data_IF_936775041209
#
_entry.id   IF_936775041209
#
_cell.length_a   1.000
_cell.length_b   1.000
_cell.length_c   1.000
_cell.angle_alpha   90.00
_cell.angle_beta   90.00
_cell.angle_gamma   90.00
#
_symmetry.space_group_name_H-M   'P 1'
#
loop_
_entity.id
_entity.type
_entity.pdbx_description
1 polymer ?
#
# COMPACT_ATOMS: atom_id res chain seq x y z
N UNK A 1 -0.62 -13.63 13.62
CA UNK A 1 -1.90 -13.20 11.99
C UNK A 1 -2.22 -14.41 11.53
N UNK A 2 -1.41 -15.45 11.19
CA UNK A 2 -2.23 -16.61 10.50
C UNK A 2 -3.07 -17.38 11.00
N UNK A 3 -3.35 -17.20 12.30
CA UNK A 3 -4.46 -17.91 13.26
C UNK A 3 -5.93 -16.80 12.98
N UNK A 4 -5.38 -15.33 12.87
CA UNK A 4 -6.50 -14.34 12.79
C UNK A 4 -6.93 -14.87 10.79
N UNK A 5 -6.22 -14.65 10.25
CA UNK A 5 -6.63 -14.93 9.07
C UNK A 5 -7.31 -15.97 8.69
N UNK A 6 -7.17 -17.10 9.24
CA UNK A 6 -8.20 -18.63 9.09
C UNK A 6 -9.38 -18.49 9.84
N UNK A 7 -9.77 -17.61 11.07
CA UNK A 7 -10.47 -18.00 12.04
C UNK A 7 -11.46 -16.77 11.60
N UNK A 8 -11.53 -15.44 10.80
CA UNK A 8 -11.87 -14.23 10.67
C UNK A 8 -11.85 -14.10 9.57
N UNK A 9 -13.37 -13.31 8.49
CA UNK A 9 -13.41 -12.94 7.20
C UNK A 9 -12.68 -11.19 7.42
N UNK A 10 -11.27 -10.94 7.26
CA UNK A 10 -10.35 -10.21 6.94
C UNK A 10 -10.93 -9.31 5.90
N UNK A 11 -10.98 -8.03 5.74
CA UNK A 11 -11.55 -7.47 4.37
C UNK A 11 -9.98 -6.75 4.39
N UNK A 12 -9.02 -6.62 4.78
CA UNK A 12 -7.81 -6.02 4.17
C UNK A 12 -6.55 -6.56 4.99
N UNK A 13 -5.60 -7.03 4.13
CA UNK A 13 -4.25 -6.92 5.11
C UNK A 13 -3.51 -5.93 5.10
N UNK A 14 -2.39 -5.27 5.68
CA UNK A 14 -1.20 -4.42 5.67
C UNK A 14 -0.22 -4.84 6.23
N UNK A 15 0.69 -4.86 5.71
CA UNK A 15 2.00 -4.61 5.82
C UNK A 15 3.02 -4.44 4.82
N UNK A 16 4.67 -3.80 5.31
CA UNK A 16 5.55 -3.89 4.46
C UNK A 16 6.18 -4.81 3.89
N UNK A 17 6.94 -4.95 3.06
CA UNK A 17 7.22 -5.74 2.08
C UNK A 17 7.43 -6.89 2.64
N UNK A 18 8.52 -7.15 3.99
CA UNK A 18 8.94 -8.30 4.32
C UNK A 18 7.87 -8.95 5.27
N UNK A 19 6.70 -8.36 5.90
CA UNK A 19 5.67 -9.28 6.43
C UNK A 19 5.07 -9.41 5.76
N UNK A 20 3.81 -8.94 4.45
CA UNK A 20 3.63 -9.60 3.46
C UNK A 20 3.99 -10.80 3.00
N UNK A 21 5.91 -10.62 2.31
CA UNK A 21 6.19 -12.12 2.00
C UNK A 21 6.33 -12.85 2.78
N UNK A 22 6.75 -12.64 4.10
CA UNK A 22 6.84 -13.60 4.82
C UNK A 22 5.07 -14.14 5.83
N UNK A 23 3.92 -14.00 5.42
CA UNK A 23 2.46 -14.11 5.73
C UNK A 23 2.39 -14.59 4.89
N UNK A 24 2.66 -14.47 3.18
CA UNK A 24 2.61 -15.50 1.78
C UNK A 24 3.28 -16.49 1.98
N UNK A 25 4.34 -16.50 2.30
CA UNK A 25 5.44 -18.00 2.35
C UNK A 25 4.72 -18.99 3.22
N UNK A 26 3.98 -18.49 4.42
CA UNK A 26 3.49 -19.08 5.75
C UNK A 26 1.97 -19.53 5.14
N UNK A 27 1.16 -18.97 3.92
CA UNK A 27 -0.22 -19.30 3.69
C UNK A 27 0.04 -20.32 2.68
N UNK A 28 0.63 -19.85 1.64
CA UNK A 28 1.24 -20.70 0.05
C UNK A 28 1.92 -21.70 -0.11
N UNK A 29 2.79 -22.05 1.05
CA UNK A 29 3.92 -22.99 1.10
C UNK A 29 2.75 -24.27 1.75
N UNK A 30 1.54 -24.34 1.73
CA UNK A 30 0.91 -25.28 1.54
C UNK A 30 0.00 -25.70 0.74
N UNK A 31 -0.38 -24.93 -0.21
CA UNK A 31 -1.23 -24.82 -1.52
C UNK A 31 -0.12 -25.24 -2.69
N UNK A 32 -0.46 -25.46 -3.29
CA UNK A 32 0.66 -25.38 -5.61
C UNK A 32 0.37 -23.92 -5.67
N UNK A 33 1.29 -23.05 -6.17
CA UNK A 33 0.85 -21.83 -6.60
C UNK A 33 0.28 -21.88 -7.72
N UNK A 34 -0.81 -21.25 -7.47
CA UNK A 34 -1.49 -20.85 -8.79
C UNK A 34 -1.14 -20.49 -10.11
N UNK A 35 -1.27 -21.39 -10.97
CA UNK A 35 0.02 -21.02 -11.75
C UNK A 35 -0.54 -19.92 -13.18
N UNK A 36 -0.57 -18.78 -12.28
CA UNK A 36 -0.89 -17.46 -13.12
C UNK A 36 0.71 -17.70 -14.16
N UNK A 37 0.32 -18.21 -15.23
CA UNK A 37 0.86 -18.15 -16.05
C UNK A 37 2.61 -17.45 -16.15
N UNK A 38 3.95 -17.59 -16.26
CA UNK A 38 5.13 -17.03 -16.18
C UNK A 38 5.12 -15.57 -17.05
N UNK A 39 4.11 -14.82 -16.87
CA UNK A 39 3.98 -13.33 -17.07
C UNK A 39 4.23 -12.45 -16.06
N UNK A 40 5.30 -11.93 -16.20
CA UNK A 40 5.29 -11.07 -14.86
C UNK A 40 4.78 -9.94 -14.76
N UNK A 41 4.47 -9.64 -13.78
CA UNK A 41 3.69 -7.89 -13.96
C UNK A 41 4.65 -6.83 -14.33
N UNK A 42 4.00 -6.17 -15.57
CA UNK A 42 5.21 -5.12 -15.83
C UNK A 42 5.44 -4.40 -15.08
N UNK A 43 6.20 -4.09 -14.36
CA UNK A 43 6.90 -2.93 -13.66
C UNK A 43 7.71 -1.98 -14.33
N UNK A 44 6.86 -1.09 -15.19
CA UNK A 44 7.52 0.17 -16.17
C UNK A 44 9.04 0.35 -15.26
N UNK A 45 9.79 0.52 -16.27
CA UNK A 45 11.02 1.10 -16.53
C UNK A 45 11.57 2.49 -14.68
N UNK A 46 11.88 2.42 -14.00
CA UNK A 46 12.18 3.65 -12.99
C UNK A 46 11.80 3.63 -11.82
N UNK A 47 11.21 2.46 -11.32
CA UNK A 47 11.88 2.68 -9.69
C UNK A 47 12.44 2.05 -8.60
N UNK A 48 13.55 2.77 -7.96
CA UNK A 48 14.64 2.94 -7.62
C UNK A 48 13.93 2.18 -6.29
N UNK A 49 13.47 1.09 -6.42
CA UNK A 49 13.08 -0.03 -4.88
C UNK A 49 14.15 -0.62 -3.99
N UNK A 50 15.59 -0.22 -4.46
CA UNK A 50 17.30 -0.32 -4.06
C UNK A 50 17.65 0.01 -2.85
N UNK A 51 16.75 1.13 -2.08
CA UNK A 51 16.87 1.24 -0.50
C UNK A 51 16.30 0.79 0.23
N UNK A 52 16.88 0.02 1.56
CA UNK A 52 15.61 -0.58 2.49
C UNK A 52 14.75 -2.01 2.45
N UNK A 53 16.15 -2.72 2.04
CA UNK A 53 15.17 -4.24 1.69
C UNK A 53 14.47 -4.32 0.58
N UNK A 54 14.51 -3.62 -0.68
CA UNK A 54 13.49 -3.73 -1.68
C UNK A 54 14.17 -4.46 -2.64
N UNK A 55 12.72 -5.18 -3.32
CA UNK A 55 13.01 -5.77 -4.30
C UNK A 55 13.48 -5.20 -5.67
N UNK A 56 14.70 -5.65 -6.30
CA UNK A 56 14.65 -5.25 -7.71
C UNK A 56 14.41 -5.23 -8.69
N UNK A 57 13.18 -4.95 -10.12
CA UNK A 57 13.01 -5.57 -11.30
C UNK A 57 12.47 -6.93 -10.76
N UNK A 58 13.04 -7.96 -11.21
CA UNK A 58 12.59 -9.52 -11.62
C UNK A 58 11.40 -10.25 -10.01
N UNK A 59 13.04 -9.23 -8.78
CA UNK A 59 12.64 -9.27 -7.65
C UNK A 59 11.10 -8.99 -7.30
N UNK A 60 10.95 -7.46 -7.50
CA UNK A 60 9.60 -6.77 -7.52
C UNK A 60 8.73 -7.56 -7.84
N UNK A 61 8.70 -7.69 -9.25
CA UNK A 61 7.51 -8.39 -9.78
C UNK A 61 6.76 -9.72 -9.33
N UNK A 62 8.38 -10.86 -8.50
CA UNK A 62 7.43 -11.81 -7.50
C UNK A 62 7.47 -11.47 -6.67
N UNK A 63 7.98 -10.45 -5.76
CA UNK A 63 7.09 -9.58 -4.84
C UNK A 63 5.71 -8.89 -5.27
N UNK A 64 5.04 -8.85 -6.15
CA UNK A 64 3.96 -8.35 -6.23
C UNK A 64 2.93 -9.49 -6.75
N UNK A 65 3.10 -10.80 -7.47
CA UNK A 65 3.02 -11.67 -7.53
C UNK A 65 2.70 -12.28 -6.34
N UNK A 66 3.38 -12.13 -5.34
CA UNK A 66 2.98 -12.83 -3.69
C UNK A 66 2.11 -12.40 -3.19
N UNK A 67 1.69 -11.25 -3.38
CA UNK A 67 0.89 -10.37 -2.67
C UNK A 67 -0.22 -10.63 -3.34
N UNK A 68 -0.52 -10.69 -4.61
CA UNK A 68 -1.75 -11.04 -5.15
C UNK A 68 -2.20 -12.29 -4.98
N UNK A 69 -1.35 -13.50 -4.94
CA UNK A 69 -1.62 -15.16 -4.28
C UNK A 69 -2.38 -14.87 -3.33
N UNK A 70 -1.57 -14.17 -2.34
CA UNK A 70 -2.23 -13.81 -1.26
C UNK A 70 -3.51 -13.02 -0.37
N UNK A 71 -3.84 -12.20 -1.73
CA UNK A 71 -5.02 -11.36 -1.58
C UNK A 71 -6.50 -12.69 -2.36
N UNK A 72 -5.54 -13.69 -3.29
CA UNK A 72 -6.54 -14.21 -3.76
C UNK A 72 -6.93 -15.40 -2.81
N UNK A 73 -6.10 -16.13 -1.97
CA UNK A 73 -5.96 -17.23 -1.23
C UNK A 73 -7.06 -16.94 0.01
N UNK A 74 -6.67 -15.46 0.79
CA UNK A 74 -7.44 -15.05 1.56
C UNK A 74 -8.78 -14.19 1.16
N UNK A 75 -9.08 -14.39 0.19
CA UNK A 75 -10.15 -13.28 -0.08
C UNK A 75 -10.00 -12.24 0.27
N UNK A 76 -9.18 -11.11 0.40
CA UNK A 76 -8.67 -10.17 1.13
C UNK A 76 -8.29 -8.81 -0.04
N UNK A 77 -8.23 -7.39 0.67
CA UNK A 77 -7.34 -6.74 -0.14
C UNK A 77 -5.47 -6.48 0.45
N UNK A 78 -4.71 -6.90 -0.27
CA UNK A 78 -3.85 -6.74 0.18
C UNK A 78 -3.03 -5.33 -0.29
N UNK A 79 -2.51 -4.32 1.02
CA UNK A 79 -2.31 -3.44 1.13
C UNK A 79 -0.34 -3.45 1.27
N UNK A 80 0.65 -3.75 0.34
CA UNK A 80 1.58 -3.31 0.70
C UNK A 80 2.75 -2.49 0.56
N UNK A 81 3.35 -1.90 1.89
CA UNK A 81 3.72 -0.46 1.76
C UNK A 81 5.16 -0.81 1.43
N UNK A 82 5.78 0.42 1.10
CA UNK A 82 7.33 0.76 0.48
C UNK A 82 7.69 2.16 0.11
N UNK A 83 8.50 2.08 -0.68
CA UNK A 83 8.36 3.20 -1.58
C UNK A 83 7.67 3.80 -2.42
N UNK A 84 7.16 3.45 -2.75
CA UNK A 84 5.44 3.37 -3.69
C UNK A 84 4.96 1.94 -3.17
N UNK A 85 3.56 2.42 -2.51
CA UNK A 85 2.16 1.45 -2.07
C UNK A 85 1.42 0.71 -3.03
N UNK A 86 1.52 -0.85 -3.03
CA UNK A 86 0.87 -1.53 -3.91
C UNK A 86 -0.33 -1.79 -3.28
N UNK A 87 -1.28 -1.69 -4.06
CA UNK A 87 -2.43 -2.46 -3.57
C UNK A 87 -3.51 -3.11 -4.88
N UNK A 88 -3.72 -4.64 -3.87
CA UNK A 88 -3.91 -5.53 -5.14
C UNK A 88 -5.11 -6.45 -4.48
N UNK A 89 -6.28 -6.80 -5.29
CA UNK A 89 -7.17 -8.03 -5.10
C UNK A 89 -6.85 -9.59 -5.23
N UNK A 90 -5.81 -9.70 -5.86
CA UNK A 90 -5.14 -10.71 -6.62
C UNK A 90 -5.11 -10.07 -8.05
N UNK A 91 -6.05 -9.72 -8.59
CA UNK A 91 -6.51 -9.35 -10.27
C UNK A 91 -6.18 -8.31 -10.93
N UNK A 92 -6.71 -7.23 -9.88
CA UNK A 92 -6.09 -5.91 -10.16
C UNK A 92 -5.05 -5.37 -9.41
N UNK A 93 -3.92 -4.80 -9.80
CA UNK A 93 -2.89 -4.15 -8.86
C UNK A 93 -2.32 -2.56 -9.46
N UNK A 94 -2.42 -1.94 -8.55
CA UNK A 94 -2.33 -0.24 -8.63
C UNK A 94 -1.01 -0.44 -7.61
N UNK A 95 -0.30 0.48 -8.30
CA UNK A 95 0.63 1.12 -7.36
C UNK A 95 0.02 3.00 -7.28
N UNK A 96 0.64 3.25 -5.63
CA UNK A 96 0.06 4.51 -5.36
C UNK A 96 1.48 4.76 -5.23
N UNK A 97 1.40 6.17 -5.72
CA UNK A 97 2.80 7.09 -5.74
C UNK A 97 3.55 8.34 -5.06
N UNK A 98 2.38 8.20 -4.26
CA UNK A 98 2.14 9.15 -3.03
C UNK A 98 2.32 8.90 -1.91
N UNK A 99 3.48 10.26 -1.27
CA UNK A 99 4.18 10.09 -0.34
C UNK A 99 5.35 11.09 -0.51
N UNK A 100 6.18 10.50 0.65
CA UNK A 100 7.54 11.29 1.20
C UNK A 100 8.18 10.23 2.01
N UNK A 101 10.01 10.96 2.13
CA UNK A 101 10.79 10.06 3.01
C UNK A 101 10.51 10.18 4.44
N UNK A 102 10.02 11.55 4.73
CA UNK A 102 9.95 11.75 6.27
C UNK A 102 8.74 10.90 6.61
N UNK A 103 8.06 10.74 5.97
CA UNK A 103 6.59 9.36 7.11
C UNK A 103 7.63 8.19 7.36
N UNK A 104 8.53 7.87 6.44
CA UNK A 104 9.17 6.75 7.66
C UNK A 104 10.09 6.85 8.19
N UNK A 105 10.30 8.30 8.85
CA UNK A 105 10.95 8.84 10.01
C UNK A 105 10.16 9.07 11.28
N UNK A 106 8.89 8.99 10.78
CA UNK A 106 7.82 9.51 11.66
C UNK A 106 7.21 8.21 12.64
N UNK A 107 7.28 7.80 13.73
CA UNK A 107 6.19 6.92 14.66
C UNK A 107 5.50 7.13 14.59
N UNK A 108 4.64 5.54 13.84
CA UNK A 108 2.74 5.52 13.91
C UNK A 108 2.17 5.76 12.59
N UNK A 109 3.49 6.33 11.48
CA UNK A 109 2.99 6.41 10.56
C UNK A 109 1.94 5.35 9.39
N UNK A 110 2.49 4.06 9.57
CA UNK A 110 1.94 3.16 9.85
C UNK A 110 0.50 2.48 9.89
N UNK A 111 0.13 2.95 11.51
CA UNK A 111 -0.96 2.90 12.31
C UNK A 111 -1.74 3.64 11.46
N UNK A 112 -1.50 4.99 11.54
CA UNK A 112 -2.67 6.01 10.71
C UNK A 112 -3.51 5.65 9.39
N UNK A 113 -2.14 4.96 8.46
CA UNK A 113 -2.46 4.35 7.32
C UNK A 113 -3.53 3.12 7.70
N UNK A 114 -2.77 2.57 8.91
CA UNK A 114 -4.36 1.35 9.07
C UNK A 114 -5.62 2.06 9.59
N UNK A 115 -5.65 2.97 10.32
CA UNK A 115 -6.83 3.69 10.79
C UNK A 115 -7.56 4.27 9.28
N UNK A 116 -7.13 5.29 8.77
CA UNK A 116 -7.75 5.92 7.26
C UNK A 116 -8.26 4.62 6.14
N UNK A 117 -7.73 3.45 5.72
CA UNK A 117 -8.20 2.15 5.16
C UNK A 117 -8.81 1.93 5.72
N UNK A 118 -8.88 1.35 7.06
CA UNK A 118 -10.51 0.75 7.86
C UNK A 118 -11.52 1.99 7.73
N UNK A 119 -11.26 3.42 7.95
CA UNK A 119 -12.43 4.13 8.10
C UNK A 119 -12.59 4.13 6.42
N UNK A 120 -12.05 4.16 5.65
CA UNK A 120 -12.81 4.24 4.09
C UNK A 120 -13.21 2.85 3.49
N UNK A 121 -12.78 1.39 3.83
CA UNK A 121 -13.31 0.43 3.83
C UNK A 121 -14.32 0.07 4.46
N UNK A 122 -14.75 0.74 5.73
CA UNK A 122 -15.68 0.37 6.68
C UNK A 122 -17.16 1.67 5.94
N UNK A 123 -16.97 2.35 5.22
CA UNK A 123 -18.18 3.17 4.67
C UNK A 123 -18.63 3.10 3.30
N UNK A 124 -17.68 1.92 2.95
CA UNK A 124 -17.89 1.87 1.23
C UNK A 124 -18.08 0.06 1.23
N UNK A 125 -19.24 0.17 0.31
CA UNK A 125 -19.36 -1.50 0.04
C UNK A 125 -18.45 -2.34 -0.80
N UNK A 126 -18.79 -3.77 0.26
CA UNK A 126 -18.04 -4.75 -1.20
C UNK A 126 -17.21 -4.93 -2.12
N UNK A 127 -18.04 -4.55 -3.38
CA UNK A 127 -17.21 -4.29 -4.69
C UNK A 127 -16.86 -2.81 -5.00
N UNK A 128 -16.58 -2.05 -3.77
CA UNK A 128 -15.26 -0.87 -3.45
C UNK A 128 -14.37 -1.11 -2.98
N UNK A 129 -14.32 -2.49 -2.36
CA UNK A 129 -13.25 -2.27 -1.35
C UNK A 129 -11.69 -1.97 -1.89
N UNK A 130 -11.52 -2.78 -2.78
CA UNK A 130 -10.54 -2.44 -4.04
C UNK A 130 -10.13 -0.74 -3.75
N UNK A 131 -10.78 0.51 -4.02
CA UNK A 131 -10.82 1.72 -4.43
C UNK A 131 -10.52 2.24 -2.82
N UNK A 132 -11.14 2.18 -2.20
CA UNK A 132 -11.23 2.18 -1.29
C UNK A 132 -10.45 1.94 -0.69
N UNK A 133 -8.99 0.87 -0.24
CA UNK A 133 -8.07 0.97 0.10
C UNK A 133 -7.33 1.87 -0.69
N UNK A 134 -7.26 1.83 -1.47
CA UNK A 134 -6.60 2.57 -2.69
C UNK A 134 -6.73 4.21 -2.46
N UNK A 135 -8.08 4.56 -2.22
CA UNK A 135 -8.39 5.74 -1.40
C UNK A 135 -7.34 6.13 -0.30
N UNK A 136 -7.59 5.26 0.80
CA UNK A 136 -6.62 5.85 1.97
C UNK A 136 -5.26 5.86 1.81
N UNK A 137 -4.70 4.96 0.86
CA UNK A 137 -3.21 5.04 0.73
C UNK A 137 -2.88 6.04 0.16
N UNK A 138 -3.79 6.53 -0.92
CA UNK A 138 -3.32 7.75 -1.58
C UNK A 138 -3.69 9.20 -0.24
N UNK A 139 -4.76 9.51 0.00
CA UNK A 139 -4.60 10.19 1.43
C UNK A 139 -3.30 10.54 1.94
N UNK A 140 -3.39 9.00 2.62
CA UNK A 140 -2.51 9.02 3.60
C UNK A 140 -1.47 9.85 3.33
N UNK A 141 -0.61 9.62 2.08
CA UNK A 141 0.28 10.03 0.83
C UNK A 141 0.10 11.74 0.60
N UNK A 142 -0.72 11.86 -0.08
CA UNK A 142 -0.89 13.03 -0.59
C UNK A 142 -0.98 14.04 1.32
N UNK A 143 -0.90 13.90 2.09
CA UNK A 143 -1.17 14.35 3.52
C UNK A 143 0.17 14.23 3.80
N UNK A 144 1.08 13.37 3.82
CA UNK A 144 2.46 13.20 3.58
C UNK A 144 3.00 14.59 3.01
N UNK A 145 3.09 14.38 2.04
CA UNK A 145 3.66 15.52 0.79
C UNK A 145 3.36 16.41 1.18
N UNK A 146 2.04 16.87 1.63
CA UNK A 146 1.48 18.59 1.55
C UNK A 146 2.10 18.60 3.62
N UNK A 147 2.45 18.13 4.47
CA UNK A 147 3.19 18.40 5.81
C UNK A 147 4.93 18.08 5.33
N UNK A 148 5.28 17.53 4.24
CA UNK A 148 6.60 17.81 4.12
C UNK A 148 6.85 18.77 3.25
N UNK A 149 6.06 19.68 2.70
CA UNK A 149 6.25 21.14 2.06
C UNK A 149 6.46 22.11 3.37
N UNK A 150 5.43 21.99 3.87
CA UNK A 150 5.21 22.97 4.90
C UNK A 150 6.63 22.68 5.84
N UNK A 151 7.16 21.80 6.34
CA UNK A 151 8.06 21.24 7.09
C UNK A 151 9.23 21.92 7.05
N UNK A 152 9.57 21.57 5.56
CA UNK A 152 10.75 22.25 5.06
C UNK A 152 10.56 23.74 4.39
N UNK A 153 9.63 24.63 4.23
CA UNK A 153 9.15 25.85 4.48
C UNK A 153 9.31 26.33 6.17
N UNK A 154 9.06 25.98 6.99
CA UNK A 154 9.53 25.80 7.93
C UNK A 154 11.05 25.80 8.86
N UNK A 155 11.96 25.16 8.09
CA UNK A 155 13.05 24.45 8.43
C UNK A 155 12.77 23.57 9.90
N UNK A 156 11.28 22.83 9.77
CA UNK A 156 11.25 22.35 11.16
C UNK A 156 11.78 20.94 10.63
N UNK A 157 11.84 20.07 12.08
CA UNK A 157 11.89 18.33 12.04
C UNK A 157 10.87 17.44 11.70
N UNK A 158 10.98 16.36 12.33
CA UNK A 158 10.24 15.21 12.57
C UNK A 158 8.63 15.97 13.73
N UNK A 159 8.62 16.92 14.43
CA UNK A 159 7.78 17.49 15.51
C UNK A 159 6.88 18.12 14.51
N UNK A 160 7.52 18.65 13.77
CA UNK A 160 6.94 19.88 13.24
C UNK A 160 5.91 18.94 11.94
N UNK A 161 6.89 18.22 11.06
CA UNK A 161 6.28 17.14 10.24
C UNK A 161 5.03 16.61 10.82
N UNK A 162 5.06 15.95 11.84
CA UNK A 162 3.93 15.06 12.91
C UNK A 162 2.97 16.32 12.67
N UNK A 163 2.47 17.52 13.37
CA UNK A 163 1.93 18.52 13.62
C UNK A 163 1.06 18.74 12.24
N UNK A 164 2.12 18.99 11.18
CA UNK A 164 1.29 19.28 9.89
C UNK A 164 0.48 18.50 9.31
N UNK A 165 1.37 17.27 9.62
CA UNK A 165 0.60 15.75 8.77
C UNK A 165 -0.69 15.57 9.20
N UNK A 166 -0.99 16.47 10.47
CA UNK A 166 -2.26 15.59 11.40
C UNK A 166 -3.22 16.60 10.75
N UNK A 167 -2.66 18.34 10.73
CA UNK A 167 -3.39 19.06 9.79
C UNK A 167 -4.02 18.90 8.73
N UNK A 168 -2.69 18.31 7.72
CA UNK A 168 -3.45 17.58 6.40
C UNK A 168 -4.73 16.79 6.58
N UNK A 169 -4.22 15.98 7.42
CA UNK A 169 -5.44 14.78 7.27
C UNK A 169 -6.74 15.49 7.61
N UNK A 170 -6.93 16.43 8.72
CA UNK A 170 -7.88 17.04 9.07
C UNK A 170 -8.83 18.12 7.75
N UNK A 171 -7.95 18.39 7.21
CA UNK A 171 -8.19 19.62 5.88
C UNK A 171 -8.22 18.75 4.66
N UNK A 172 -7.88 17.51 4.51
CA UNK A 172 -8.00 16.86 3.48
C UNK A 172 -9.73 16.83 2.62
N UNK A 173 -9.56 17.19 1.52
CA UNK A 173 -11.29 17.30 0.52
C UNK A 173 -11.02 16.07 -0.13
N UNK A 174 -12.57 15.21 -0.86
CA UNK A 174 -12.23 14.38 -1.91
C UNK A 174 -11.69 15.15 -3.38
N UNK A 175 -12.48 16.51 -3.40
CA UNK A 175 -11.05 17.31 -4.86
C UNK A 175 -9.85 17.10 -4.45
N UNK A 176 -9.12 17.90 -3.53
CA UNK A 176 -7.80 17.38 -3.38
C UNK A 176 -7.35 16.02 -3.41
N UNK A 177 -8.23 14.86 -2.65
CA UNK A 177 -7.64 13.82 -2.99
C UNK A 177 -8.02 12.93 -4.24
N UNK A 178 -8.43 13.45 -5.23
CA UNK A 178 -8.78 12.87 -6.97
C UNK A 178 -7.75 13.71 -7.54
N UNK A 179 -7.51 14.93 -7.54
CA UNK A 179 -6.53 16.01 -8.61
C UNK A 179 -4.72 15.81 -8.07
N UNK A 180 -4.97 15.05 -6.56
CA UNK A 180 -3.76 14.90 -6.32
C UNK A 180 -3.19 13.65 -6.20
N UNK A 181 -3.92 12.70 -6.57
CA UNK A 181 -4.04 11.00 -6.24
C UNK A 181 -2.82 10.68 -7.81
N UNK A 182 -1.58 9.87 -7.16
CA UNK A 182 -1.06 9.33 -8.24
C UNK A 182 -0.50 7.41 -8.73
N UNK A 183 -1.73 7.21 -9.13
CA UNK A 183 -2.20 6.08 -9.46
C UNK A 183 -1.57 5.75 -10.68
N UNK A 184 -0.72 4.03 -10.62
CA UNK A 184 -0.22 3.40 -11.73
C UNK A 184 -0.61 1.98 -11.71
N UNK A 185 -1.93 1.69 -12.01
CA UNK A 185 -2.36 0.75 -12.80
C UNK A 185 -1.10 -0.27 -13.29
N UNK A 186 -0.77 -1.68 -12.94
CA UNK A 186 -0.15 -2.36 -13.42
C UNK A 186 -1.11 -3.40 -13.98
N UNK A 187 -0.46 -3.76 -15.46
CA UNK A 187 -1.04 -4.58 -16.53
C UNK A 187 -0.29 -6.16 -15.83
N UNK A 188 -1.09 -6.90 -16.15
CA UNK A 188 -0.69 -8.60 -16.15
C UNK A 188 -0.11 -8.24 -17.19
N UNK A 189 1.50 -8.05 -17.27
CA UNK A 189 2.16 -8.61 -18.85
C UNK A 189 1.31 -10.13 -20.21
N UNK A 190 0.58 -9.84 -20.52
CA UNK A 190 -0.22 -10.71 -21.88
C UNK A 190 0.79 -11.73 -22.37
#
# INVERSE_FOLDING_TARGET
ALKLLRETNCTAIRGNVSEIMALADRLLLKEEPLSLGEKGVDAGEGTDWSREGSCCGLAQSKCFMRAGNLALATNTIVIMTGPKDLVTDGRRFCLAENGCPMMSRMTGSGCMLNGIAAAALSVSEPHFYFEAALYGVCAVGICGETAWKKTQASGGGCGAFAMYFMDAMSQLTDETAASSSRVVPLSAAS
#
